data_IF_301630703731
#
_entry.id   IF_301630703731
#
_cell.length_a   1.000
_cell.length_b   1.000
_cell.length_c   1.000
_cell.angle_alpha   90.00
_cell.angle_beta   90.00
_cell.angle_gamma   90.00
#
_symmetry.space_group_name_H-M   'P 1'
#
loop_
_entity.id
_entity.type
_entity.pdbx_description
1 polymer ?
#
# COMPACT_ATOMS: atom_id res chain seq x y z
N UNK A 1 -3.29 23.97 10.13
CA UNK A 1 -3.78 22.88 9.94
C UNK A 1 -3.93 22.62 8.41
N UNK A 2 -2.85 21.34 8.89
CA UNK A 2 -2.48 20.57 7.10
C UNK A 2 -4.12 19.87 5.86
N UNK A 3 -4.23 20.42 5.02
CA UNK A 3 -5.40 19.75 4.91
C UNK A 3 -5.39 18.62 4.81
N UNK A 4 -6.39 17.67 5.13
CA UNK A 4 -6.11 15.72 5.16
C UNK A 4 -5.86 15.77 3.78
N UNK A 5 -5.58 14.76 2.88
CA UNK A 5 -6.05 14.52 1.48
C UNK A 5 -6.91 13.08 1.43
N UNK A 6 -8.31 13.23 1.38
CA UNK A 6 -9.19 12.20 0.93
C UNK A 6 -8.44 11.58 -0.44
N UNK A 7 -8.15 10.09 0.29
CA UNK A 7 -7.59 9.11 -0.71
C UNK A 7 -8.63 8.95 -2.10
N UNK A 8 -8.61 8.77 -2.96
CA UNK A 8 -8.97 7.66 -4.20
C UNK A 8 -9.04 6.51 -3.39
N UNK A 9 -10.73 5.49 -3.17
CA UNK A 9 -10.94 4.44 -3.59
C UNK A 9 -11.11 3.83 -4.46
N UNK A 10 -10.23 2.66 -4.16
CA UNK A 10 -10.40 1.46 -5.55
C UNK A 10 -10.95 0.24 -4.68
N UNK A 11 -12.32 -0.04 -5.37
CA UNK A 11 -12.25 -1.67 -5.01
C UNK A 11 -11.84 -2.76 -5.96
N UNK A 12 -11.75 -3.81 -5.41
CA UNK A 12 -10.86 -4.75 -6.15
C UNK A 12 -11.61 -6.41 -6.19
N UNK A 13 -12.39 -6.61 -7.73
CA UNK A 13 -12.90 -7.96 -7.06
C UNK A 13 -12.07 -8.88 -7.19
N UNK A 14 -12.30 -9.67 -6.38
CA UNK A 14 -11.63 -11.19 -6.83
C UNK A 14 -10.97 -11.78 -8.07
N UNK A 15 -10.19 -12.37 -8.62
CA UNK A 15 -9.06 -12.29 -9.52
C UNK A 15 -9.19 -13.90 -9.02
N UNK A 16 -8.52 -15.13 -10.29
CA UNK A 16 -8.33 -16.44 -10.54
C UNK A 16 -7.18 -16.50 -9.79
N UNK A 17 -6.04 -15.48 -9.05
CA UNK A 17 -4.93 -16.09 -8.44
C UNK A 17 -5.05 -15.01 -7.65
N UNK A 18 -5.77 -13.83 -7.38
CA UNK A 18 -5.69 -12.69 -6.12
C UNK A 18 -6.96 -12.35 -5.42
N UNK A 19 -7.10 -12.88 -4.40
CA UNK A 19 -8.58 -13.19 -3.56
C UNK A 19 -8.88 -11.95 -3.69
N UNK A 20 -7.66 -10.67 -3.44
CA UNK A 20 -8.46 -9.41 -2.72
C UNK A 20 -9.02 -9.02 -1.67
N UNK A 21 -9.24 -8.22 -1.05
CA UNK A 21 -9.79 -7.77 0.39
C UNK A 21 -11.56 -8.08 0.14
N UNK A 22 -12.10 -9.22 0.72
CA UNK A 22 -13.62 -8.66 0.65
C UNK A 22 -14.56 -7.37 0.44
N UNK A 23 -13.39 -6.50 2.07
CA UNK A 23 -14.39 -5.16 2.54
C UNK A 23 -14.21 -4.04 2.67
N UNK A 24 -12.64 -4.39 2.41
CA UNK A 24 -11.52 -3.47 2.50
C UNK A 24 -10.90 -2.61 0.98
N UNK A 25 -11.28 -1.54 0.59
CA UNK A 25 -10.79 -1.04 -0.95
C UNK A 25 -9.08 -0.94 -0.54
N UNK A 26 -8.61 -0.89 -1.72
CA UNK A 26 -7.06 -0.17 -1.77
C UNK A 26 -7.56 1.48 -1.57
N UNK A 27 -6.72 2.33 -0.93
CA UNK A 27 -6.55 3.49 -0.40
C UNK A 27 -5.68 3.82 -1.24
N UNK A 28 -5.48 5.21 -2.21
CA UNK A 28 -4.14 5.80 -3.07
C UNK A 28 -4.28 7.09 -2.66
N UNK A 29 -3.58 7.61 -1.48
CA UNK A 29 -3.50 8.96 -1.65
C UNK A 29 -2.53 9.67 -2.24
N UNK A 30 -2.86 10.98 -3.21
CA UNK A 30 -1.98 11.84 -4.33
C UNK A 30 -1.08 12.70 -3.26
N UNK A 31 0.06 12.69 -3.49
CA UNK A 31 1.00 14.05 -2.58
C UNK A 31 0.99 14.08 -1.79
N UNK A 32 1.02 13.16 -0.50
CA UNK A 32 1.11 13.23 1.09
C UNK A 32 1.77 13.87 1.48
N UNK A 33 3.20 14.50 0.97
CA UNK A 33 4.09 15.78 1.54
C UNK A 33 3.90 16.62 0.12
N UNK A 34 4.43 18.06 0.79
CA UNK A 34 4.53 19.00 0.14
C UNK A 34 5.39 18.87 -0.93
N UNK A 35 5.74 18.71 -1.95
CA UNK A 35 6.78 18.74 -2.92
C UNK A 35 7.92 19.06 -2.90
N UNK A 36 9.49 18.52 -3.58
CA UNK A 36 10.92 18.69 -3.49
C UNK A 36 11.76 18.30 -2.04
N UNK A 37 10.90 16.95 -2.16
CA UNK A 37 12.14 16.72 -0.51
C UNK A 37 12.93 15.84 -0.93
N UNK A 38 14.43 16.31 -0.77
CA UNK A 38 15.64 15.99 -0.38
C UNK A 38 15.63 15.02 0.58
N UNK A 39 15.21 13.46 0.25
CA UNK A 39 15.27 12.94 1.90
C UNK A 39 13.37 12.23 2.15
N UNK A 40 12.65 12.64 0.94
CA UNK A 40 11.12 11.48 1.09
C UNK A 40 11.13 9.89 1.87
N UNK A 41 12.69 9.18 1.50
CA UNK A 41 12.41 8.33 1.76
C UNK A 41 12.51 8.35 3.70
N UNK A 42 13.37 8.82 4.04
CA UNK A 42 13.87 9.21 5.51
C UNK A 42 12.47 9.43 5.84
N UNK A 43 11.37 10.49 5.43
CA UNK A 43 9.98 11.10 5.61
C UNK A 43 8.94 10.21 5.95
N UNK A 44 9.01 9.34 4.70
CA UNK A 44 7.97 7.96 4.76
C UNK A 44 8.37 7.21 6.02
N UNK A 45 9.48 7.06 6.41
CA UNK A 45 10.25 5.81 6.92
C UNK A 45 9.70 6.41 8.69
N UNK A 46 9.73 7.83 9.12
CA UNK A 46 9.97 8.58 10.08
C UNK A 46 8.27 8.85 10.50
N UNK A 47 7.66 8.70 9.33
CA UNK A 47 6.05 9.29 9.28
C UNK A 47 5.59 7.86 9.27
N UNK A 48 6.08 7.02 9.07
CA UNK A 48 5.19 5.69 9.36
C UNK A 48 5.50 5.13 10.80
N UNK A 49 6.54 5.34 11.08
CA UNK A 49 7.47 4.69 12.61
C UNK A 49 6.50 5.41 13.25
N UNK A 50 6.22 6.46 13.35
CA UNK A 50 6.00 7.51 14.39
C UNK A 50 3.85 7.24 14.08
N UNK A 51 3.49 6.50 13.46
CA UNK A 51 1.92 6.10 13.33
C UNK A 51 2.11 4.64 13.50
N UNK A 52 3.04 4.46 14.34
CA UNK A 52 2.94 2.80 14.35
C UNK A 52 3.03 1.50 13.60
N UNK A 53 3.45 2.04 12.33
CA UNK A 53 3.84 1.26 11.36
C UNK A 53 4.93 0.63 11.45
N UNK A 54 5.29 -0.58 11.26
CA UNK A 54 6.28 -1.33 11.51
C UNK A 54 6.90 -2.04 10.12
N UNK A 55 7.91 -2.93 10.32
CA UNK A 55 8.69 -3.64 9.38
C UNK A 55 9.09 -2.78 8.10
N UNK A 56 9.55 -1.62 8.36
CA UNK A 56 10.07 -0.43 7.06
C UNK A 56 11.28 -1.13 6.64
N UNK A 57 11.02 -0.63 5.04
CA UNK A 57 11.69 -1.05 4.37
C UNK A 57 11.95 -0.06 3.03
N UNK A 58 13.27 -0.40 2.36
CA UNK A 58 13.20 0.51 0.73
C UNK A 58 13.45 -0.56 0.12
N UNK A 59 12.71 -0.09 -1.42
CA UNK A 59 12.61 -1.69 -2.59
C UNK A 59 11.98 -0.67 -3.59
N UNK A 60 11.66 -1.14 -4.41
CA UNK A 60 10.78 -1.26 -5.53
C UNK A 60 9.78 -2.22 -5.48
N UNK A 61 9.01 -2.45 -6.45
CA UNK A 61 7.87 -3.56 -6.33
C UNK A 61 7.87 -4.86 -7.46
N UNK A 62 7.68 -5.84 -6.92
CA UNK A 62 8.08 -6.77 -7.70
C UNK A 62 7.62 -6.86 -8.98
N UNK A 63 7.90 -7.46 -10.38
CA UNK A 63 7.41 -7.41 -11.35
C UNK A 63 6.73 -8.52 -11.85
N UNK A 64 6.48 -9.51 -10.59
CA UNK A 64 4.96 -10.13 -10.49
C UNK A 64 4.19 -9.92 -9.96
N UNK A 65 2.79 -10.48 -9.98
CA UNK A 65 1.75 -10.52 -9.32
C UNK A 65 2.36 -11.64 -8.55
N UNK A 66 2.15 -11.03 -6.81
CA UNK A 66 1.89 -11.30 -5.70
C UNK A 66 1.13 -10.43 -4.72
N UNK A 67 0.55 -10.79 -3.19
CA UNK A 67 -0.02 -10.42 -2.32
C UNK A 67 0.53 -10.80 -0.98
N UNK A 68 -0.07 -10.29 -0.24
CA UNK A 68 0.35 -10.88 1.52
C UNK A 68 -1.31 -11.27 1.73
N UNK A 69 -1.22 -12.56 2.31
CA UNK A 69 -2.68 -13.31 2.67
C UNK A 69 -3.22 -12.64 4.53
N UNK A 70 -1.64 -12.18 5.05
CA UNK A 70 -1.62 -12.00 6.44
C UNK A 70 -1.44 -10.80 6.98
N UNK A 71 -1.31 -9.64 6.04
CA UNK A 71 -1.07 -8.14 5.95
C UNK A 71 -1.36 -7.57 5.30
N UNK A 72 -1.63 -6.06 5.88
CA UNK A 72 -2.37 -5.11 5.03
C UNK A 72 -0.37 -4.36 5.02
N UNK A 73 -0.48 -3.65 3.88
CA UNK A 73 0.19 -2.80 3.58
C UNK A 73 0.57 -1.81 3.05
N UNK A 74 1.68 -0.96 3.46
CA UNK A 74 1.87 0.80 2.98
C UNK A 74 2.69 0.71 2.32
N UNK A 75 2.27 1.52 1.02
CA UNK A 75 4.06 1.64 -0.17
C UNK A 75 3.90 3.27 -0.22
N UNK A 76 4.89 4.09 0.36
CA UNK A 76 4.59 5.47 -0.33
C UNK A 76 5.98 5.71 -1.12
N UNK A 77 5.54 5.76 -2.58
CA UNK A 77 6.59 6.21 -3.27
C UNK A 77 7.32 7.64 -2.93
N UNK A 78 8.82 7.05 -2.69
CA UNK A 78 9.78 8.34 -2.38
C UNK A 78 10.52 8.79 -3.20
N UNK A 79 10.77 8.15 -4.09
CA UNK A 79 11.66 8.42 -6.16
C UNK A 79 10.74 8.31 -7.02
N UNK A 80 10.96 8.73 -7.83
CA UNK A 80 10.85 8.12 -9.32
C UNK A 80 9.37 8.02 -9.59
N UNK A 81 8.59 6.93 -10.69
CA UNK A 81 7.31 6.82 -10.75
C UNK A 81 7.33 5.24 -11.41
N UNK A 82 6.32 4.63 -11.63
CA UNK A 82 6.00 3.22 -11.43
C UNK A 82 4.50 3.22 -12.40
N UNK A 83 4.11 2.24 -13.15
CA UNK A 83 3.14 1.81 -13.36
C UNK A 83 3.07 0.73 -12.74
N UNK A 84 1.44 0.23 -12.02
CA UNK A 84 1.81 -1.04 -11.68
C UNK A 84 0.07 -1.15 -11.45
N UNK A 85 0.17 -2.25 -11.80
CA UNK A 85 -1.39 -3.32 -12.06
C UNK A 85 -2.11 -3.66 -10.53
N UNK A 86 -3.09 -3.40 -10.36
CA UNK A 86 -3.93 -3.99 -9.10
C UNK A 86 -4.57 -5.04 -9.56
N UNK A 87 -4.95 -5.99 -8.32
CA UNK A 87 -6.36 -6.77 -8.75
C UNK A 87 -5.92 -8.32 -8.97
N UNK A 88 -4.79 -7.99 -9.86
CA UNK A 88 -4.55 -9.27 -10.91
C UNK A 88 -4.18 -8.96 -12.07
N UNK A 89 -4.34 -9.86 -12.98
CA UNK A 89 -4.38 -9.83 -14.57
C UNK A 89 -5.19 -8.90 -15.16
N UNK A 90 -6.26 -8.98 -14.61
CA UNK A 90 -7.84 -8.57 -15.29
C UNK A 90 -7.71 -6.45 -14.34
N UNK A 91 -7.28 -6.48 -13.45
CA UNK A 91 -7.25 -5.81 -12.30
C UNK A 91 -6.41 -3.94 -13.24
N UNK A 92 -7.29 -3.24 -11.79
CA UNK A 92 -6.81 -1.75 -12.49
C UNK A 92 -4.84 -1.41 -12.74
N UNK A 93 -4.80 -0.96 -13.84
CA UNK A 93 -3.48 -0.10 -13.79
C UNK A 93 -3.36 1.24 -13.78
N UNK A 94 -2.46 1.96 -12.53
CA UNK A 94 -2.25 3.17 -12.41
C UNK A 94 -0.78 3.36 -12.34
N UNK A 95 -0.74 4.36 -12.72
CA UNK A 95 0.74 5.36 -12.39
C UNK A 95 0.84 6.25 -11.09
N UNK A 96 2.08 5.60 -10.62
CA UNK A 96 1.98 6.42 -8.81
C UNK A 96 3.66 7.12 -9.27
N UNK A 97 3.40 8.15 -8.65
CA UNK A 97 4.85 8.82 -8.99
C UNK A 97 5.45 9.33 -7.01
N UNK A 98 6.32 10.07 -6.94
CA UNK A 98 6.95 10.51 -5.79
C UNK A 98 5.45 11.57 -5.07
N UNK A 99 5.80 11.19 -3.65
CA UNK A 99 4.83 11.66 -2.46
C UNK A 99 3.63 10.75 -2.44
N UNK A 100 2.96 9.86 -3.74
CA UNK A 100 1.75 9.16 -3.36
C UNK A 100 1.95 7.86 -2.33
N UNK A 101 0.74 7.61 -1.87
CA UNK A 101 0.77 6.89 -0.68
C UNK A 101 -0.09 5.82 -1.04
N UNK A 102 -0.18 4.18 -0.92
CA UNK A 102 -1.07 3.55 -1.76
C UNK A 102 -0.97 2.73 -0.13
N UNK A 103 -2.35 2.05 0.39
CA UNK A 103 -2.34 1.12 1.82
C UNK A 103 -3.05 0.06 0.75
N UNK A 104 -2.69 -0.98 0.78
CA UNK A 104 -3.15 -2.09 -0.08
C UNK A 104 -3.82 -2.82 1.81
N UNK A 105 -5.13 -3.41 1.45
CA UNK A 105 -5.55 -4.58 1.92
C UNK A 105 -4.77 -5.87 1.90
N UNK A 106 -4.66 -6.52 2.62
CA UNK A 106 -4.50 -8.42 2.87
C UNK A 106 -4.96 -8.56 1.26
N UNK A 107 -4.48 -9.61 0.73
CA UNK A 107 -5.02 -10.08 -0.49
C UNK A 107 -4.62 -9.42 -1.95
N UNK A 108 -4.94 -8.04 -1.62
CA UNK A 108 -4.52 -7.30 -2.82
C UNK A 108 -3.35 -7.61 -3.50
N UNK A 109 -3.40 -8.12 -4.67
CA UNK A 109 -2.77 -8.73 -5.99
C UNK A 109 -2.00 -7.38 -6.45
N UNK A 110 -0.83 -7.32 -6.36
CA UNK A 110 0.25 -6.17 -6.94
C UNK A 110 1.11 -6.86 -7.48
N UNK A 111 1.64 -5.98 -8.97
CA UNK A 111 3.13 -5.82 -9.47
C UNK A 111 3.19 -4.37 -10.42
N UNK A 112 4.70 -4.25 -10.37
CA UNK A 112 5.36 -3.24 -11.35
C UNK A 112 5.10 -3.72 -12.75
N UNK A 113 4.84 -2.79 -13.30
CA UNK A 113 4.36 -3.23 -14.78
C UNK A 113 5.87 -2.22 -15.69
N UNK A 114 6.17 -0.84 -15.27
CA UNK A 114 7.32 -0.41 -15.58
C UNK A 114 7.64 0.86 -14.33
N UNK A 115 8.88 0.94 -14.49
CA UNK A 115 9.31 2.02 -13.69
C UNK A 115 10.23 3.00 -14.29
N UNK A 116 10.96 4.06 -13.95
CA UNK A 116 11.58 5.04 -13.65
C UNK A 116 13.23 4.39 -12.95
N UNK A 117 14.32 4.99 -13.76
CA UNK A 117 15.33 3.80 -13.48
C UNK A 117 16.06 4.57 -11.97
N UNK A 118 15.29 5.16 -11.32
CA UNK A 118 15.47 6.05 -9.98
C UNK A 118 14.51 5.31 -8.66
N UNK A 119 13.19 4.56 -9.22
CA UNK A 119 11.96 4.27 -8.26
C UNK A 119 12.45 3.64 -7.42
N UNK A 120 12.17 4.42 -6.27
CA UNK A 120 11.84 3.34 -4.58
C UNK A 120 10.80 4.04 -4.49
N UNK A 121 10.52 2.93 -3.31
CA UNK A 121 8.81 2.95 -2.49
C UNK A 121 9.81 2.44 -0.95
N UNK A 122 8.77 3.30 0.00
CA UNK A 122 9.14 2.80 1.57
C UNK A 122 7.89 1.97 2.14
N UNK A 123 8.52 0.40 2.09
CA UNK A 123 7.42 -0.34 2.77
C UNK A 123 7.30 -0.04 3.96
N UNK A 124 5.75 -0.35 4.63
CA UNK A 124 5.45 -0.74 6.12
C UNK A 124 4.25 -1.14 6.18
N UNK A 125 4.25 -1.88 7.45
CA UNK A 125 2.90 -3.08 8.16
C UNK A 125 2.38 -2.42 9.07
N UNK A 126 0.78 -2.60 9.54
CA UNK A 126 0.66 -2.53 10.82
C UNK A 126 1.69 -3.33 11.48
N UNK A 127 1.55 -3.08 12.85
CA UNK A 127 2.21 -3.62 14.18
C UNK A 127 1.24 -5.22 14.34
N UNK A 128 2.48 -6.06 14.77
CA UNK A 128 1.48 -7.32 14.69
C UNK A 128 1.97 -7.96 13.35
N UNK A 129 1.73 -7.04 12.11
CA UNK A 129 1.74 -8.05 10.66
C UNK A 129 2.99 -7.61 9.96
N UNK A 130 4.52 -7.43 10.64
CA UNK A 130 5.75 -7.28 10.03
C UNK A 130 6.54 -8.24 9.38
N UNK A 131 5.86 -9.59 10.03
CA UNK A 131 6.04 -11.10 9.97
C UNK A 131 5.24 -11.70 8.51
N UNK A 132 5.11 -10.86 7.70
CA UNK A 132 4.15 -11.22 6.35
C UNK A 132 4.98 -12.46 5.35
N UNK A 133 3.90 -13.18 5.03
CA UNK A 133 3.87 -13.85 3.70
C UNK A 133 3.56 -13.26 2.75
N UNK A 134 4.38 -13.55 1.10
CA UNK A 134 4.17 -13.58 -0.10
C UNK A 134 3.77 -14.68 -0.79
N UNK A 135 2.80 -14.67 -1.53
CA UNK A 135 1.91 -15.65 -1.83
C UNK A 135 1.75 -15.31 -3.46
N UNK A 136 1.81 -16.25 -4.40
CA UNK A 136 1.93 -15.86 -5.93
C UNK A 136 0.75 -17.04 -6.60
N UNK A 137 -0.36 -17.35 -5.88
CA UNK A 137 -0.90 -18.36 -6.05
C UNK A 137 -2.13 -18.22 -4.83
N UNK A 138 -3.66 -17.99 -5.33
CA UNK A 138 -4.70 -17.44 -4.76
C UNK A 138 -4.58 -18.76 -3.51
N UNK A 139 -5.21 -17.82 -2.17
CA UNK A 139 -5.72 -18.41 -1.05
C UNK A 139 -7.15 -18.03 -1.08
N UNK A 140 -8.18 -19.11 -0.14
CA UNK A 140 -9.63 -18.78 -0.31
C UNK A 140 -9.48 -17.33 0.86
N UNK A 141 -10.65 -16.39 0.12
CA UNK A 141 -10.98 -15.01 0.52
C UNK A 141 -11.20 -14.52 2.07
N UNK A 142 -11.50 -15.83 2.56
CA UNK A 142 -11.89 -15.71 3.80
C UNK A 142 -10.83 -15.90 4.86
N UNK A 143 -9.61 -15.99 4.14
CA UNK A 143 -8.13 -15.71 4.90
C UNK A 143 -8.05 -14.81 5.20
N UNK A 144 -7.71 -13.52 3.95
CA UNK A 144 -7.49 -12.41 3.72
C UNK A 144 -8.42 -11.70 4.96
N UNK A 145 -9.49 -11.63 4.55
CA UNK A 145 -10.85 -11.11 5.37
C UNK A 145 -10.70 -11.37 6.91
N UNK A 146 -9.84 -11.71 7.56
CA UNK A 146 -9.83 -12.47 8.76
C UNK A 146 -8.45 -11.30 9.41
N UNK A 147 -7.73 -10.79 8.90
CA UNK A 147 -6.49 -9.83 9.04
C UNK A 147 -6.71 -8.50 9.51
N UNK A 148 -6.54 -8.43 11.01
CA UNK A 148 -6.85 -7.12 11.96
C UNK A 148 -6.68 -6.13 10.94
N UNK A 149 -8.03 -5.22 11.35
CA UNK A 149 -7.82 -3.87 10.19
C UNK A 149 -6.78 -3.14 11.51
N UNK A 150 -5.63 -1.95 11.08
CA UNK A 150 -4.49 -1.33 11.15
C UNK A 150 -5.63 -0.24 12.67
N UNK A 151 -5.06 -0.51 13.43
CA UNK A 151 -5.05 0.68 14.64
C UNK A 151 -4.91 2.02 13.80
N UNK A 152 -4.34 2.84 13.22
CA UNK A 152 -3.77 3.93 12.68
C UNK A 152 -3.93 4.29 11.04
N UNK A 153 -3.71 5.18 10.63
CA UNK A 153 -3.53 5.42 9.34
C UNK A 153 -2.18 5.80 8.88
N UNK A 154 -1.25 5.05 8.50
CA UNK A 154 0.14 4.98 7.80
C UNK A 154 0.27 6.28 8.26
N UNK A 155 -0.12 7.64 7.19
CA UNK A 155 0.27 8.55 7.44
C UNK A 155 -0.26 9.77 8.28
N UNK A 156 -1.68 9.86 8.40
CA UNK A 156 -2.38 10.57 9.55
C UNK A 156 -2.59 10.24 10.78
N UNK A 157 -2.28 9.00 11.24
CA UNK A 157 -2.44 8.49 12.88
C UNK A 157 -3.94 8.65 12.82
N UNK A 158 -4.29 8.82 14.33
CA UNK A 158 -5.55 8.44 14.57
C UNK A 158 -7.21 9.24 13.74
N UNK A 159 -6.20 10.56 12.95
CA UNK A 159 -7.46 11.25 12.22
C UNK A 159 -7.26 10.89 10.59
N UNK A 160 -6.63 9.53 10.39
CA UNK A 160 -6.91 9.37 9.07
C UNK A 160 -7.77 9.16 8.15
N UNK A 161 -8.22 8.86 7.28
CA UNK A 161 -9.06 8.75 6.70
C UNK A 161 -9.18 6.94 6.45
N UNK A 162 -8.34 6.30 6.26
CA UNK A 162 -8.24 4.98 6.49
C UNK A 162 -9.16 4.19 7.48
N UNK A 163 -8.98 4.84 8.69
CA UNK A 163 -10.53 5.00 9.98
C UNK A 163 -11.50 4.96 9.78
N UNK A 164 -12.14 5.75 8.78
CA UNK A 164 -13.40 5.87 8.12
C UNK A 164 -13.74 4.83 6.83
N UNK A 165 -12.69 4.44 6.49
CA UNK A 165 -12.53 3.75 5.08
C UNK A 165 -12.83 2.22 4.94
N UNK A 166 -12.01 2.02 6.10
CA UNK A 166 -11.87 0.37 6.94
C UNK A 166 -12.53 0.33 7.47
#
# INVERSE_FOLDING_TARGET
MTNVIEPRILHLEEDVEMPNHPSFPVLIYAGVFAQDEAGMDRAFEERFAQNGWRGIWRNGIFGYHHFHPDAHEALGVARGSAEVQLGGESGERLRIEVGDLLVLPAGTGHKRLSASADFLVVGAYPKGQENYTILRSKVPRDVVAQVPRPRTDPFYGNDGPLLRLW
#
